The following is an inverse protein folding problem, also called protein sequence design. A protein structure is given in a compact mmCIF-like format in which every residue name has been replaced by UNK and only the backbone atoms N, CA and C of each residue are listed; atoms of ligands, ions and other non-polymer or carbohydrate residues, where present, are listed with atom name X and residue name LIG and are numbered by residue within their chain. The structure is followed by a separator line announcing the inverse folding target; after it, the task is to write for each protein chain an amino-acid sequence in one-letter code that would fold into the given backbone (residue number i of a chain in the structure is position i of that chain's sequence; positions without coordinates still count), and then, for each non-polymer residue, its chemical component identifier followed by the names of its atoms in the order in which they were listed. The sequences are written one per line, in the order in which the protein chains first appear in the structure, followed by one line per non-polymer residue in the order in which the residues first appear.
data_IF_545343067451
#
_entry.id   IF_545343067451
#
_cell.length_a   1.000
_cell.length_b   1.000
_cell.length_c   1.000
_cell.angle_alpha   90.00
_cell.angle_beta   90.00
_cell.angle_gamma   90.00
#
_symmetry.space_group_name_H-M   'P 1'
#
loop_
_entity.id
_entity.type
_entity.pdbx_description
1 polymer ?
#
# COMPACT_ATOMS: atom_id res chain seq x y z
N UNK A 1 5.73 7.55 5.84
CA UNK A 1 5.81 7.36 4.62
C UNK A 1 5.76 5.69 4.37
N UNK A 2 4.95 5.04 3.83
CA UNK A 2 5.21 3.49 3.55
C UNK A 2 6.44 3.28 2.26
N UNK A 3 6.80 4.51 1.36
CA UNK A 3 7.70 4.58 0.52
C UNK A 3 9.29 4.56 1.14
N UNK A 4 9.04 4.90 2.38
CA UNK A 4 10.36 4.36 3.28
C UNK A 4 10.92 3.39 3.27
N UNK A 5 9.90 2.36 3.55
CA UNK A 5 10.19 0.82 3.60
C UNK A 5 10.58 0.16 2.24
N UNK A 6 10.78 0.87 1.10
CA UNK A 6 10.83 0.31 -0.13
C UNK A 6 12.54 0.33 -0.06
N UNK A 7 13.29 1.30 0.44
CA UNK A 7 14.67 1.24 0.34
C UNK A 7 15.48 0.49 1.40
N UNK A 8 14.44 -0.11 2.73
CA UNK A 8 15.23 -0.76 3.96
C UNK A 8 15.26 -2.53 3.53
N UNK A 9 14.92 -2.54 2.02
CA UNK A 9 14.29 -4.14 1.66
C UNK A 9 13.81 -5.05 2.78
N UNK A 10 12.76 -3.95 4.00
CA UNK A 10 11.44 -5.04 4.27
C UNK A 10 10.58 -4.97 3.81
N UNK A 11 10.20 -5.03 2.68
CA UNK A 11 9.19 -5.56 1.03
C UNK A 11 7.70 -5.97 2.23
N UNK A 12 8.26 -7.20 2.36
CA UNK A 12 6.80 -8.27 3.21
C UNK A 12 6.20 -7.35 4.92
N UNK A 13 7.12 -6.45 5.47
CA UNK A 13 6.38 -5.30 6.02
C UNK A 13 5.60 -4.47 5.19
N UNK A 14 6.73 -3.89 4.55
CA UNK A 14 5.41 -3.07 3.35
C UNK A 14 4.22 -3.45 3.40
N UNK A 15 4.21 -4.78 2.50
CA UNK A 15 3.11 -4.86 2.05
C UNK A 15 2.30 -5.30 2.78
N UNK A 16 2.18 -5.48 3.84
CA UNK A 16 1.46 -5.89 5.18
C UNK A 16 0.89 -4.52 5.72
N UNK A 17 1.51 -3.52 5.80
CA UNK A 17 1.53 -2.33 5.93
C UNK A 17 0.75 -1.62 5.15
N UNK A 18 0.43 -1.63 3.90
CA UNK A 18 -0.38 -1.04 2.61
C UNK A 18 -1.30 -1.72 2.29
N UNK A 19 -1.94 -3.37 2.64
CA UNK A 19 -2.96 -4.40 2.76
C UNK A 19 -3.30 -3.42 4.20
N UNK A 20 -3.18 -3.36 5.18
CA UNK A 20 -4.02 -3.02 6.35
C UNK A 20 -4.54 -1.48 5.94
N UNK A 21 -3.80 -0.26 5.44
CA UNK A 21 -3.99 0.76 5.33
C UNK A 21 -4.83 0.85 3.89
N UNK A 22 -4.85 -0.20 3.16
CA UNK A 22 -6.20 -0.22 1.98
C UNK A 22 -7.68 -0.48 2.77
N UNK A 23 -7.43 -1.62 3.55
CA UNK A 23 -8.80 -2.11 4.39
C UNK A 23 -9.09 -0.79 4.77
N UNK A 24 -8.53 -0.02 5.59
CA UNK A 24 -9.37 0.83 6.33
C UNK A 24 -9.53 2.45 5.72
N UNK A 25 -8.52 2.57 5.00
CA UNK A 25 -9.08 3.39 4.05
C UNK A 25 -10.10 3.23 2.97
N UNK A 26 -10.81 1.56 2.44
CA UNK A 26 -11.44 1.34 1.85
C UNK A 26 -12.85 1.52 2.55
N UNK A 27 -12.73 1.19 4.01
CA UNK A 27 -14.03 0.90 5.15
C UNK A 27 -14.31 2.39 5.25
N UNK A 28 -13.56 3.24 5.68
CA UNK A 28 -13.72 4.88 5.74
C UNK A 28 -13.47 5.80 4.94
N UNK A 29 -12.92 5.96 3.74
CA UNK A 29 -13.32 6.82 2.68
C UNK A 29 -13.81 6.08 1.41
N UNK A 30 -14.52 4.74 1.42
CA UNK A 30 -14.44 4.62 -0.04
C UNK A 30 -13.74 3.62 -0.71
N UNK A 31 -14.16 2.80 -1.94
CA UNK A 31 -12.84 2.01 -2.78
C UNK A 31 -12.55 3.48 -4.06
N UNK A 32 -13.40 4.33 -4.18
CA UNK A 32 -12.97 5.56 -5.33
C UNK A 32 -12.81 6.77 -4.29
N UNK A 33 -12.25 6.65 -3.14
CA UNK A 33 -11.23 8.10 -2.54
C UNK A 33 -9.59 7.77 -3.19
N UNK A 34 -9.47 8.60 -3.45
CA UNK A 34 -8.21 9.61 -3.97
C UNK A 34 -6.70 8.54 -3.21
N UNK A 35 -7.46 8.83 -1.75
CA UNK A 35 -6.09 7.55 -1.01
C UNK A 35 -6.26 6.67 -0.93
N UNK A 36 -7.52 5.87 -0.98
CA UNK A 36 -7.72 4.23 -1.57
C UNK A 36 -6.93 3.66 -2.91
N UNK A 37 -7.05 4.68 -3.71
CA UNK A 37 -6.26 5.14 -5.12
C UNK A 37 -4.84 4.64 -5.09
N UNK A 38 -4.48 5.41 -4.18
CA UNK A 38 -3.27 5.57 -4.07
C UNK A 38 -2.40 4.84 -3.48
N UNK A 39 -2.89 4.21 -2.19
CA UNK A 39 -2.42 2.74 -1.40
C UNK A 39 -2.78 1.46 -2.29
N UNK A 40 -3.50 1.52 -3.18
CA UNK A 40 -3.75 0.50 -4.45
C UNK A 40 -2.71 0.63 -5.48
N UNK A 41 -2.43 1.44 -5.96
CA UNK A 41 -1.61 2.09 -6.43
C UNK A 41 -0.28 1.31 -6.37
N UNK A 42 0.33 1.96 -5.02
CA UNK A 42 1.57 1.77 -4.16
C UNK A 42 1.91 0.29 -4.36
N UNK A 43 0.23 -0.84 -3.30
CA UNK A 43 0.53 -1.77 -3.31
C UNK A 43 1.01 -2.67 -4.66
N UNK A 44 0.37 -2.37 -5.60
CA UNK A 44 0.42 -2.99 -7.37
C UNK A 44 2.01 -2.79 -7.56
N UNK A 45 2.78 -1.61 -7.25
CA UNK A 45 4.04 -1.56 -7.54
C UNK A 45 4.98 -1.78 -7.27
N UNK A 46 4.86 -2.35 -5.49
CA UNK A 46 5.61 -3.48 -4.65
C UNK A 46 5.52 -4.40 -5.15
N UNK A 47 4.07 -5.17 -5.76
CA UNK A 47 3.72 -6.53 -5.92
C UNK A 47 4.39 -6.76 -7.18
N UNK A 48 4.35 -5.74 -8.12
CA UNK A 48 4.89 -5.88 -9.36
C UNK A 48 6.83 -5.90 -9.56
N UNK A 49 7.20 -5.34 -8.91
CA UNK A 49 8.91 -4.54 -8.79
C UNK A 49 9.53 -6.31 -8.02
N UNK A 50 8.69 -6.78 -7.07
CA UNK A 50 9.26 -7.95 -6.04
C UNK A 50 8.82 -8.81 -6.24
N UNK A 51 8.11 -9.63 -7.13
CA UNK A 51 6.54 -10.89 -7.86
C UNK A 51 7.49 -11.66 -8.54
#
# INVERSE_FOLDING_TARGET
MALLYLDQGRYSEAKTLYKKALEIASKSLGVDHSYTITFRKNLKLLRDKYG
#
